data_IF_620501917380
#
_entry.id   IF_620501917380
#
_cell.length_a   1.000
_cell.length_b   1.000
_cell.length_c   1.000
_cell.angle_alpha   90.00
_cell.angle_beta   90.00
_cell.angle_gamma   90.00
#
_symmetry.space_group_name_H-M   'P 1'
#
loop_
_entity.id
_entity.type
_entity.pdbx_description
1 polymer ?
#
# COMPACT_ATOMS: atom_id res chain seq x y z
N UNK A 1 7.72 -10.23 -5.25
CA UNK A 1 6.92 -10.52 -4.24
C UNK A 1 6.31 -12.24 -5.48
N UNK A 2 5.84 -13.36 -4.57
CA UNK A 2 5.62 -14.62 -5.42
C UNK A 2 3.63 -14.24 -5.34
N UNK A 3 3.35 -13.16 -6.11
CA UNK A 3 1.83 -12.63 -5.45
C UNK A 3 1.56 -12.44 -7.02
N UNK A 4 0.55 -13.04 -7.67
CA UNK A 4 0.01 -13.32 -9.29
C UNK A 4 -0.53 -11.55 -9.30
N UNK A 5 -0.37 -10.60 -9.85
CA UNK A 5 -0.95 -8.85 -10.24
C UNK A 5 -2.24 -9.38 -10.13
N UNK A 6 -3.42 -9.78 -10.44
CA UNK A 6 -4.59 -9.44 -10.20
C UNK A 6 -5.21 -9.76 -8.90
N UNK A 7 -4.94 -10.46 -8.30
CA UNK A 7 -4.40 -10.44 -6.51
C UNK A 7 -3.55 -9.24 -6.08
N UNK A 8 -2.82 -8.70 -6.47
CA UNK A 8 -1.67 -7.48 -6.17
C UNK A 8 -3.13 -5.97 -6.33
N UNK A 9 -3.54 -5.91 -7.37
CA UNK A 9 -4.61 -4.89 -7.67
C UNK A 9 -5.74 -5.00 -6.84
N UNK A 10 -6.47 -6.14 -6.65
CA UNK A 10 -7.46 -6.12 -5.52
C UNK A 10 -7.10 -5.94 -4.56
N UNK A 11 -5.96 -6.08 -3.79
CA UNK A 11 -5.81 -6.21 -2.60
C UNK A 11 -5.05 -4.73 -2.70
N UNK A 12 -4.18 -3.82 -3.54
CA UNK A 12 -4.17 -2.81 -3.05
C UNK A 12 -5.92 -1.47 -3.45
N UNK A 13 -6.75 -1.99 -3.99
CA UNK A 13 -7.72 -1.60 -4.26
C UNK A 13 -8.76 -1.40 -2.41
N UNK A 14 -8.25 -3.04 -1.87
CA UNK A 14 -9.23 -2.85 -0.77
C UNK A 14 -8.09 -1.99 -0.13
N UNK A 15 -7.06 -1.90 -0.12
CA UNK A 15 -5.88 -1.29 1.12
C UNK A 15 -6.11 -0.11 1.33
N UNK A 16 -6.96 0.93 0.20
CA UNK A 16 -7.03 2.26 -0.33
C UNK A 16 -8.51 2.63 0.04
N UNK A 17 -9.39 1.94 -0.14
CA UNK A 17 -10.57 2.03 0.35
C UNK A 17 -10.91 1.71 1.67
N UNK A 18 -9.96 1.06 2.31
CA UNK A 18 -9.50 0.86 4.04
C UNK A 18 -9.04 1.56 4.71
N UNK A 19 -8.46 2.90 3.68
CA UNK A 19 -7.23 3.86 4.19
C UNK A 19 -6.37 3.67 4.91
N UNK A 20 -5.72 2.48 4.23
CA UNK A 20 -4.52 2.52 4.95
C UNK A 20 -3.33 2.73 3.61
N UNK A 21 -3.71 2.77 2.53
CA UNK A 21 -2.92 3.49 1.32
C UNK A 21 -3.40 4.57 0.52
N UNK A 22 -2.97 5.70 0.12
CA UNK A 22 -3.58 6.58 -1.16
C UNK A 22 -2.33 6.51 -2.08
N UNK A 23 -3.26 6.12 -3.26
CA UNK A 23 -2.57 5.65 -4.80
C UNK A 23 -2.79 7.56 -5.54
N UNK A 24 -1.00 7.82 -5.93
CA UNK A 24 -1.28 9.25 -6.44
C UNK A 24 -0.38 9.04 -7.90
N UNK A 25 -1.23 9.45 -9.41
CA UNK A 25 -0.71 9.74 -10.35
C UNK A 25 0.88 10.16 -10.20
N UNK A 26 2.14 9.90 -11.02
CA UNK A 26 3.33 10.44 -10.88
C UNK A 26 3.00 11.94 -12.15
N UNK A 27 3.35 13.43 -11.57
CA UNK A 27 3.42 14.03 -12.79
C UNK A 27 4.78 14.01 -13.66
N UNK A 28 5.32 13.46 -13.40
CA UNK A 28 6.67 13.15 -14.48
C UNK A 28 6.67 12.18 -15.36
N UNK A 29 5.61 11.01 -14.65
CA UNK A 29 5.29 10.15 -15.86
C UNK A 29 3.75 9.53 -15.23
N UNK A 30 3.03 9.93 -15.88
CA UNK A 30 0.91 9.76 -15.91
C UNK A 30 0.52 8.20 -15.86
N UNK A 31 1.97 7.17 -16.12
CA UNK A 31 1.50 5.74 -16.71
C UNK A 31 2.28 5.15 -15.35
N UNK A 32 2.86 5.96 -14.58
CA UNK A 32 3.44 5.13 -13.10
C UNK A 32 2.40 5.71 -12.03
N UNK A 33 2.12 4.50 -11.29
CA UNK A 33 1.19 5.17 -9.90
C UNK A 33 2.39 4.76 -8.50
N UNK A 34 2.34 5.84 -7.58
CA UNK A 34 2.79 6.11 -6.51
C UNK A 34 1.91 5.71 -5.65
N UNK A 35 2.42 4.75 -4.45
CA UNK A 35 1.50 4.49 -3.42
C UNK A 35 2.13 4.91 -2.35
N UNK A 36 1.67 5.05 -1.60
CA UNK A 36 1.93 5.97 -0.05
C UNK A 36 1.21 5.43 0.79
N UNK A 37 1.85 5.25 2.11
CA UNK A 37 0.77 4.86 3.65
C UNK A 37 0.19 6.12 3.95
N UNK A 38 -1.10 5.91 4.06
CA UNK A 38 -1.53 7.20 5.38
C UNK A 38 -1.62 7.13 6.53
N UNK A 39 -1.58 8.06 7.31
CA UNK A 39 -1.19 8.14 8.76
C UNK A 39 -2.04 6.78 9.65
N UNK A 40 -3.00 6.21 9.24
CA UNK A 40 -3.50 4.97 9.62
C UNK A 40 -2.76 4.02 9.54
N UNK A 41 -1.95 4.13 8.04
CA UNK A 41 -1.17 2.83 7.69
C UNK A 41 -0.40 2.98 7.95
N UNK A 42 0.49 4.29 8.01
CA UNK A 42 2.14 4.18 9.52
C UNK A 42 1.74 3.58 10.57
N UNK A 43 0.28 4.04 11.29
CA UNK A 43 0.43 3.20 12.48
C UNK A 43 0.21 1.70 12.61
N UNK A 44 0.15 1.02 12.06
CA UNK A 44 0.45 -0.37 12.22
C UNK A 44 1.68 -0.75 11.61
N UNK A 45 2.55 -0.09 10.52
CA UNK A 45 3.93 -0.29 10.52
C UNK A 45 4.45 -0.67 11.39
N UNK A 46 4.64 0.22 12.66
CA UNK A 46 5.44 0.07 14.09
C UNK A 46 4.66 -1.27 14.63
N UNK A 47 3.30 -1.82 14.40
CA UNK A 47 2.96 -3.44 14.69
C UNK A 47 3.33 -4.23 14.54
N UNK A 48 3.28 -4.34 12.69
CA UNK A 48 3.81 -5.41 12.56
C UNK A 48 5.38 -5.46 12.08
N UNK A 49 5.99 -4.41 12.15
CA UNK A 49 7.66 -4.30 12.57
C UNK A 49 8.28 -5.18 14.01
N UNK A 50 7.08 -4.77 15.21
CA UNK A 50 7.54 -5.42 16.62
C UNK A 50 7.20 -7.52 16.02
N UNK A 51 6.01 -7.67 15.36
CA UNK A 51 5.05 -8.99 15.28
C UNK A 51 5.98 -9.84 14.22
N UNK A 52 7.02 -8.92 13.38
CA UNK A 52 7.80 -9.91 12.37
C UNK A 52 9.42 -9.98 13.09
N UNK A 53 9.37 -9.42 14.17
CA UNK A 53 10.72 -9.82 15.11
C UNK A 53 11.33 -10.96 15.92
N UNK A 54 9.79 -11.19 16.69
CA UNK A 54 9.45 -12.58 17.57
C UNK A 54 9.64 -13.30 16.83
#
# INVERSE_FOLDING_TARGET
MGIEQPTAVRTLDRMERDVFIHREQKLEDRWAIGIKLTDKGKGYQKILQVAFRS
#
